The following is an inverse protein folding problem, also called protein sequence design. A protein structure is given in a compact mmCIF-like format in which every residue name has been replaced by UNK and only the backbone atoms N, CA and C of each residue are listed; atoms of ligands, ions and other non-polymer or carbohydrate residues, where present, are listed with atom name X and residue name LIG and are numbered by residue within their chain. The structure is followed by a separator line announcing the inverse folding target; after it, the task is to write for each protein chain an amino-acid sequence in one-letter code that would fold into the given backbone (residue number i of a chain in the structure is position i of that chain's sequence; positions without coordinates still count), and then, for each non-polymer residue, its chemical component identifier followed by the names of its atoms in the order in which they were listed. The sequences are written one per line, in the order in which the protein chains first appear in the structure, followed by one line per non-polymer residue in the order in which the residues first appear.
data_IF_105347536822
#
_entry.id   IF_105347536822
#
_cell.length_a   1.000
_cell.length_b   1.000
_cell.length_c   1.000
_cell.angle_alpha   90.00
_cell.angle_beta   90.00
_cell.angle_gamma   90.00
#
_symmetry.space_group_name_H-M   'P 1'
#
loop_
_entity.id
_entity.type
_entity.pdbx_description
1 polymer ?
#
# COMPACT_ATOMS: atom_id res chain seq x y z
N UNK A 1 13.42 5.95 8.84
CA UNK A 1 12.81 6.87 8.74
C UNK A 1 12.11 6.91 7.68
N UNK A 2 11.26 5.80 7.65
CA UNK A 2 10.28 5.54 5.93
C UNK A 2 9.26 6.47 5.83
N UNK A 3 8.54 6.89 7.54
CA UNK A 3 7.27 7.95 7.38
C UNK A 3 7.44 9.16 7.11
N UNK A 4 8.50 10.11 7.01
CA UNK A 4 8.39 11.08 6.90
C UNK A 4 8.43 11.46 5.38
N UNK A 5 9.00 10.96 4.69
CA UNK A 5 8.79 11.05 3.25
C UNK A 5 7.17 11.14 2.30
N UNK A 6 6.30 10.04 3.06
CA UNK A 6 4.78 10.19 2.80
C UNK A 6 3.91 11.41 3.50
N UNK A 7 4.80 12.33 3.88
CA UNK A 7 3.74 13.15 5.13
C UNK A 7 3.93 14.77 4.68
N UNK A 8 5.02 14.95 3.37
CA UNK A 8 5.11 16.10 2.64
C UNK A 8 4.97 15.92 1.02
N UNK A 9 4.02 16.32 0.95
CA UNK A 9 3.58 16.93 -0.29
C UNK A 9 2.96 18.16 -0.18
N UNK A 10 3.46 19.19 -1.08
CA UNK A 10 3.14 20.63 -1.38
C UNK A 10 1.89 20.92 -2.07
N UNK A 11 0.46 20.74 -1.95
CA UNK A 11 -0.53 21.65 -2.81
C UNK A 11 -0.93 20.52 -3.99
N UNK A 12 -0.05 19.38 -4.38
CA UNK A 12 -0.19 18.78 -5.36
C UNK A 12 -1.02 17.60 -5.40
N UNK A 13 -1.91 16.71 -5.63
CA UNK A 13 -3.30 15.91 -5.10
C UNK A 13 -2.02 14.67 -5.78
N UNK A 14 -1.36 13.82 -5.20
CA UNK A 14 -0.69 12.58 -5.68
C UNK A 14 -2.06 11.71 -6.19
N UNK A 15 -1.06 10.99 -7.35
CA UNK A 15 -1.91 9.99 -8.14
C UNK A 15 -3.25 8.76 -7.02
N UNK A 16 -4.12 9.08 -7.06
CA UNK A 16 -4.74 8.11 -6.54
C UNK A 16 -5.61 6.69 -7.41
N UNK A 17 -5.01 5.40 -7.29
CA UNK A 17 -5.39 4.28 -7.41
C UNK A 17 -6.07 3.40 -6.84
N UNK A 18 -6.71 2.56 -7.04
CA UNK A 18 -7.26 1.50 -6.40
C UNK A 18 -6.73 0.34 -7.01
N UNK A 19 -5.97 -0.89 -5.88
CA UNK A 19 -5.58 -2.05 -6.36
C UNK A 19 -5.43 -3.45 -5.63
N UNK A 20 -5.94 -4.09 -6.19
CA UNK A 20 -6.10 -5.39 -5.96
C UNK A 20 -4.97 -6.48 -5.55
N UNK A 21 -5.46 -7.05 -3.75
CA UNK A 21 -4.89 -7.97 -3.25
C UNK A 21 -4.25 -9.50 -3.98
N UNK A 22 -3.59 -9.53 -4.07
CA UNK A 22 -2.85 -11.29 -4.86
C UNK A 22 -3.74 -11.98 -4.04
N UNK A 23 -2.51 -12.16 -2.72
CA UNK A 23 -2.30 -12.87 -1.79
C UNK A 23 -2.75 -12.03 -0.72
N UNK A 24 -3.08 -13.16 1.00
CA UNK A 24 -2.86 -12.42 2.36
C UNK A 24 -1.19 -12.12 2.58
N UNK A 25 -1.59 -10.68 3.36
CA UNK A 25 -0.22 -10.64 3.70
C UNK A 25 -0.83 -10.10 5.06
N UNK A 26 -0.14 -10.68 6.16
CA UNK A 26 0.10 -10.50 7.81
C UNK A 26 1.75 -9.98 8.15
N UNK A 27 1.46 -8.43 8.29
CA UNK A 27 3.13 -7.91 8.16
C UNK A 27 3.52 -8.32 9.59
N UNK A 28 3.37 -8.79 10.45
CA UNK A 28 3.77 -9.33 11.79
C UNK A 28 4.56 -10.58 11.31
N UNK A 29 3.72 -11.68 10.32
CA UNK A 29 4.47 -12.65 9.92
C UNK A 29 5.17 -12.63 8.58
N UNK A 30 4.85 -11.96 8.03
CA UNK A 30 5.52 -12.29 6.33
C UNK A 30 6.79 -10.40 6.37
N UNK A 31 6.73 -9.59 7.09
CA UNK A 31 7.47 -8.65 7.00
C UNK A 31 8.59 -9.29 7.63
N UNK A 32 10.28 -8.33 6.57
CA UNK A 32 11.05 -8.79 7.74
C UNK A 32 11.28 -7.62 8.57
N UNK A 33 10.51 -6.50 8.77
CA UNK A 33 10.84 -5.55 9.47
C UNK A 33 10.56 -5.42 11.18
N UNK A 34 11.26 -4.54 12.14
CA UNK A 34 10.89 -5.39 13.29
C UNK A 34 9.46 -4.51 14.04
N UNK A 35 9.42 -3.53 12.60
CA UNK A 35 8.36 -2.39 13.17
C UNK A 35 7.22 -2.78 12.71
N UNK A 36 7.26 -3.67 11.50
CA UNK A 36 6.13 -4.19 10.14
C UNK A 36 4.51 -3.74 10.71
N UNK A 37 4.71 -4.12 11.73
CA UNK A 37 3.00 -4.10 12.58
C UNK A 37 2.55 -2.29 12.31
N UNK A 38 3.40 -1.70 12.88
CA UNK A 38 3.07 -0.37 12.99
C UNK A 38 2.86 0.29 12.35
N UNK A 39 3.07 0.25 10.63
CA UNK A 39 3.90 0.74 9.65
C UNK A 39 3.31 0.38 8.62
N UNK A 40 3.31 -1.17 8.28
CA UNK A 40 2.72 -1.61 7.18
C UNK A 40 0.93 -1.99 7.15
N UNK A 41 0.45 -2.17 5.81
CA UNK A 41 -0.83 -2.48 6.13
C UNK A 41 -0.65 -4.31 6.09
N UNK A 42 -1.43 -4.78 6.81
CA UNK A 42 -2.02 -6.05 7.00
C UNK A 42 -3.31 -6.27 6.05
N UNK A 43 -3.13 -7.04 5.20
CA UNK A 43 -4.59 -7.74 4.25
C UNK A 43 -5.16 -8.75 3.61
N UNK A 44 -6.00 -9.41 3.20
CA UNK A 44 -6.27 -10.43 2.63
C UNK A 44 -6.44 -10.62 0.70
N UNK A 45 -6.08 -11.52 -0.08
CA UNK A 45 -6.54 -11.78 -0.77
C UNK A 45 -7.69 -11.02 -1.20
N UNK A 46 -7.98 -10.32 -2.65
CA UNK A 46 -9.46 -9.73 -2.82
C UNK A 46 -9.48 -8.26 -2.17
N UNK A 47 -8.79 -7.77 -1.10
CA UNK A 47 -8.89 -6.66 -0.87
C UNK A 47 -8.49 -5.48 -1.97
N UNK A 48 -9.32 -4.83 -1.54
CA UNK A 48 -8.92 -3.25 -2.99
C UNK A 48 -8.69 -2.06 -2.15
N UNK A 49 -7.27 -2.21 -2.03
CA UNK A 49 -6.64 -1.15 -1.36
C UNK A 49 -6.64 0.35 -2.08
N UNK A 50 -6.57 1.47 -1.75
CA UNK A 50 -6.23 2.70 -2.32
C UNK A 50 -5.03 3.10 -2.08
N UNK A 51 -3.98 2.90 -2.94
CA UNK A 51 -2.71 3.68 -3.24
C UNK A 51 -2.62 4.97 -3.83
N UNK A 52 -1.57 6.12 -3.20
CA UNK A 52 -1.57 6.98 -2.89
C UNK A 52 0.12 7.36 -3.67
N UNK A 53 0.28 8.15 -4.75
CA UNK A 53 1.58 8.30 -5.23
C UNK A 53 2.46 7.22 -6.44
N UNK A 54 3.27 7.26 -6.22
CA UNK A 54 4.30 5.87 -7.01
C UNK A 54 4.85 5.57 -5.83
N UNK A 55 4.81 4.56 -6.29
CA UNK A 55 6.34 3.29 -5.97
C UNK A 55 7.33 4.18 -5.33
N UNK A 56 7.83 3.74 -3.78
CA UNK A 56 9.11 4.39 -3.38
C UNK A 56 10.04 3.07 -4.00
N UNK A 57 11.32 3.33 -4.01
CA UNK A 57 12.56 2.91 -4.20
C UNK A 57 12.44 1.50 -3.66
N UNK A 58 11.94 1.39 -2.17
CA UNK A 58 12.22 0.12 -1.76
C UNK A 58 10.54 -1.10 -2.25
N UNK A 59 10.32 -0.41 -2.88
CA UNK A 59 9.31 -1.49 -3.50
C UNK A 59 7.59 -1.27 -3.20
N UNK A 60 7.53 -0.22 -2.09
CA UNK A 60 6.32 -0.31 -1.34
C UNK A 60 5.50 1.30 -1.86
N UNK A 61 4.50 0.86 -1.69
CA UNK A 61 3.60 1.97 -1.56
C UNK A 61 2.16 2.83 -0.20
N UNK A 62 2.50 3.72 -0.61
CA UNK A 62 1.28 4.60 0.62
C UNK A 62 -0.11 4.17 0.43
N UNK A 63 -0.54 2.99 1.32
CA UNK A 63 -1.90 2.82 0.87
C UNK A 63 -2.82 2.96 2.16
N UNK A 64 -4.21 3.08 1.79
CA UNK A 64 -5.12 3.11 2.78
C UNK A 64 -6.20 1.69 2.76
N UNK A 65 -7.01 0.90 3.64
CA UNK A 65 -7.64 -0.02 3.87
C UNK A 65 -8.29 -0.05 4.81
N UNK A 66 -9.95 0.25 4.89
CA UNK A 66 -10.80 0.73 5.79
C UNK A 66 -9.99 1.82 6.52
N UNK A 67 -10.00 2.78 6.29
CA UNK A 67 -9.53 3.89 6.55
C UNK A 67 -8.21 4.15 7.78
N UNK A 68 -7.35 3.22 7.48
CA UNK A 68 -5.72 2.96 8.19
C UNK A 68 -5.01 3.35 7.13
N UNK A 69 -4.39 3.91 7.08
CA UNK A 69 -3.35 4.22 6.10
C UNK A 69 -1.59 3.03 6.91
N UNK A 70 -1.01 3.03 5.65
CA UNK A 70 0.07 2.47 5.62
C UNK A 70 0.82 1.82 4.65
N UNK A 71 1.61 1.35 5.10
CA UNK A 71 2.87 0.93 3.43
C UNK A 71 2.26 -0.27 3.19
N UNK A 72 2.41 -0.49 1.89
CA UNK A 72 2.01 -1.61 0.89
C UNK A 72 2.50 -2.02 0.19
N UNK A 73 3.74 -3.35 0.56
CA UNK A 73 4.62 -4.26 -0.21
C UNK A 73 3.87 -4.34 -2.12
N UNK A 74 4.35 -3.61 -2.95
CA UNK A 74 3.87 -3.60 -4.60
C UNK A 74 3.21 -4.73 -4.77
N UNK A 75 4.78 -5.83 -4.45
CA UNK A 75 4.80 -7.56 -5.02
C UNK A 75 2.86 -8.28 -5.04
N UNK A 76 2.07 -7.57 -3.51
CA UNK A 76 1.37 -8.28 -3.45
C UNK A 76 0.04 -7.58 -4.25
N UNK A 77 0.29 -6.49 -5.09
CA UNK A 77 -1.02 -5.82 -5.42
C UNK A 77 -0.67 -6.39 -7.17
N UNK A 78 -2.04 -6.14 -7.81
CA UNK A 78 -2.14 -6.11 -8.95
C UNK A 78 -3.28 -4.40 -9.36
N UNK A 79 -3.10 -3.87 -10.59
CA UNK A 79 -4.05 -3.07 -11.06
C UNK A 79 -4.83 -3.94 -11.21
N UNK A 80 -6.49 -3.60 -11.11
CA UNK A 80 -7.44 -3.61 -11.34
C UNK A 80 -7.52 -4.03 -13.61
N UNK A 81 -7.65 -4.97 -13.95
CA UNK A 81 -7.82 -4.70 -15.49
C UNK A 81 -9.35 -3.64 -15.47
N UNK A 82 -8.90 -2.87 -16.87
CA UNK A 82 -9.76 -1.95 -16.84
C UNK A 82 -11.22 -2.69 -17.26
N UNK A 83 -12.20 -2.33 -16.52
CA UNK A 83 -12.94 -3.59 -16.64
C UNK A 83 -13.94 -3.72 -18.21
N UNK A 84 -13.51 -4.96 -18.83
CA UNK A 84 -14.11 -5.42 -19.85
C UNK A 84 -15.65 -5.55 -20.10
N UNK A 85 -16.09 -4.47 -20.68
CA UNK A 85 -17.59 -4.63 -20.52
C UNK A 85 -17.22 -5.27 -22.14
#
# INVERSE_FOLDING_TARGET
MRYFRYVRTNGESLPVRKMIAKFDYDSRQLSPNVDAEQVELSFHAGDVITVFGEMDEDGFYMGELNGVRGLVPSNFLQTSPPSSL
#
